data_IF_259979113587
#
_entry.id   IF_259979113587
#
_cell.length_a   1.000
_cell.length_b   1.000
_cell.length_c   1.000
_cell.angle_alpha   90.00
_cell.angle_beta   90.00
_cell.angle_gamma   90.00
#
_symmetry.space_group_name_H-M   'P 1'
#
loop_
_entity.id
_entity.type
_entity.pdbx_description
1 polymer ?
#
# COMPACT_ATOMS: atom_id res chain seq x y z
N UNK A 1 -26.30 -0.70 -4.78
CA UNK A 1 -25.33 -0.30 -4.01
C UNK A 1 -25.55 1.07 -3.48
N UNK A 2 -25.39 1.52 -2.23
CA UNK A 2 -25.26 2.81 -1.66
C UNK A 2 -24.92 4.19 -2.00
N UNK A 3 -25.53 5.28 -2.34
CA UNK A 3 -24.87 6.02 -3.08
C UNK A 3 -23.75 6.89 -2.32
N UNK A 4 -23.04 7.98 -2.98
CA UNK A 4 -21.97 8.64 -2.41
C UNK A 4 -22.61 9.09 -0.85
N UNK A 5 -24.15 9.93 -0.78
CA UNK A 5 -24.55 10.69 0.09
C UNK A 5 -25.04 9.56 0.96
N UNK A 6 -25.81 8.72 1.43
CA UNK A 6 -26.13 7.48 1.73
C UNK A 6 -24.46 6.78 2.68
N UNK A 7 -23.42 6.74 2.28
CA UNK A 7 -22.15 6.62 2.84
C UNK A 7 -21.97 7.46 3.48
N UNK A 8 -22.19 8.82 3.37
CA UNK A 8 -21.84 10.34 3.93
C UNK A 8 -21.95 9.75 5.37
N UNK A 9 -23.72 9.54 4.74
CA UNK A 9 -24.79 9.88 6.17
C UNK A 9 -24.17 8.76 7.04
N UNK A 10 -23.65 7.77 6.56
CA UNK A 10 -23.50 6.36 7.76
C UNK A 10 -22.14 7.02 8.61
N UNK A 11 -21.40 7.19 7.94
CA UNK A 11 -20.22 7.58 8.41
C UNK A 11 -20.31 9.05 10.16
N UNK A 12 -21.28 10.08 9.51
CA UNK A 12 -22.32 10.80 10.40
C UNK A 12 -22.35 10.02 11.34
N UNK A 13 -23.71 9.40 10.87
CA UNK A 13 -24.85 8.74 12.22
C UNK A 13 -23.49 7.77 13.04
N UNK A 14 -22.52 6.99 12.73
CA UNK A 14 -21.19 6.28 13.20
C UNK A 14 -20.71 7.22 14.59
N UNK A 15 -20.18 7.98 14.03
CA UNK A 15 -19.06 9.39 14.98
C UNK A 15 -20.39 9.85 15.88
N UNK A 16 -21.80 10.16 15.66
CA UNK A 16 -22.52 10.64 16.91
C UNK A 16 -22.79 9.56 18.07
N UNK A 17 -22.89 8.58 17.23
CA UNK A 17 -23.85 6.81 18.07
C UNK A 17 -21.98 6.51 18.73
N UNK A 18 -20.97 7.11 18.45
CA UNK A 18 -19.51 7.19 19.24
C UNK A 18 -19.62 8.23 20.51
N UNK A 19 -19.49 9.72 20.27
CA UNK A 19 -19.63 10.30 20.74
C UNK A 19 -20.82 10.36 21.91
N UNK A 20 -21.87 9.77 21.66
CA UNK A 20 -22.96 9.64 22.46
C UNK A 20 -22.14 8.33 23.69
N UNK A 21 -22.00 7.61 23.11
CA UNK A 21 -20.99 6.69 24.07
C UNK A 21 -20.43 6.86 24.83
N UNK A 22 -19.08 8.00 24.42
CA UNK A 22 -18.33 8.57 24.91
C UNK A 22 -18.90 9.56 26.43
N UNK A 23 -20.31 10.34 26.10
CA UNK A 23 -20.89 11.25 26.88
C UNK A 23 -21.71 10.52 27.92
N UNK A 24 -22.25 9.22 27.23
CA UNK A 24 -22.92 8.64 28.44
C UNK A 24 -22.24 7.50 29.42
N UNK A 25 -20.68 7.72 29.32
CA UNK A 25 -19.63 6.61 30.05
C UNK A 25 -19.95 5.44 29.66
N UNK A 26 -20.43 4.92 28.45
CA UNK A 26 -20.29 3.05 27.81
C UNK A 26 -18.85 3.33 27.77
N UNK A 27 -18.66 4.12 27.32
CA UNK A 27 -16.84 3.80 27.03
C UNK A 27 -15.90 4.75 27.94
N UNK A 28 -15.19 3.82 28.56
CA UNK A 28 -14.51 4.22 29.89
C UNK A 28 -13.40 5.72 29.17
N UNK A 29 -12.73 6.01 29.95
CA UNK A 29 -11.66 7.13 29.59
C UNK A 29 -10.26 6.11 29.16
N UNK A 30 -9.73 5.03 29.93
CA UNK A 30 -9.19 4.29 29.56
C UNK A 30 -8.95 3.42 28.23
N UNK A 31 -10.87 3.43 27.80
CA UNK A 31 -10.74 2.76 26.29
C UNK A 31 -10.65 3.42 25.24
N UNK A 32 -10.98 4.63 25.94
CA UNK A 32 -10.86 6.24 24.66
C UNK A 32 -9.26 6.32 24.58
N UNK A 33 -8.66 5.99 25.71
CA UNK A 33 -6.64 5.94 25.53
C UNK A 33 -6.20 5.13 24.58
N UNK A 34 -6.57 3.96 24.90
CA UNK A 34 -6.52 2.74 23.97
C UNK A 34 -6.76 2.38 22.79
N UNK A 35 -7.83 3.15 22.71
CA UNK A 35 -8.16 3.44 20.96
C UNK A 35 -7.53 4.49 20.51
N UNK A 36 -7.31 5.46 20.87
CA UNK A 36 -6.42 6.52 20.43
C UNK A 36 -4.75 5.78 20.39
N UNK A 37 -4.41 5.59 20.92
CA UNK A 37 -2.83 4.51 20.43
C UNK A 37 -3.23 3.71 19.11
N UNK A 38 -4.31 2.58 19.52
CA UNK A 38 -4.67 2.49 18.09
C UNK A 38 -4.59 2.83 17.26
N UNK A 39 -5.25 4.20 16.97
CA UNK A 39 -5.94 4.82 15.62
C UNK A 39 -4.44 5.43 15.39
N UNK A 40 -3.24 6.05 16.45
CA UNK A 40 -2.06 6.41 16.14
C UNK A 40 -1.36 6.04 15.30
N UNK A 41 -0.94 4.71 15.89
CA UNK A 41 -0.18 3.41 15.21
C UNK A 41 -0.55 3.26 13.93
N UNK A 42 -2.22 3.02 13.66
CA UNK A 42 -2.55 2.51 12.22
C UNK A 42 -2.31 4.08 11.17
N UNK A 43 -2.37 5.00 11.69
CA UNK A 43 -2.08 6.22 10.87
C UNK A 43 -0.55 6.81 10.50
N UNK A 44 0.29 5.86 11.18
CA UNK A 44 1.59 5.38 11.25
C UNK A 44 1.79 4.68 9.83
N UNK A 45 1.69 3.45 10.36
CA UNK A 45 1.44 2.30 9.35
C UNK A 45 0.84 2.67 7.88
N UNK A 46 -0.07 3.30 8.16
CA UNK A 46 -0.75 3.89 6.51
C UNK A 46 0.26 5.09 5.95
N UNK A 47 1.11 6.44 6.75
CA UNK A 47 1.73 6.79 5.94
C UNK A 47 3.21 6.29 5.59
N UNK A 48 3.74 5.05 6.41
CA UNK A 48 4.67 4.49 5.87
C UNK A 48 4.40 3.81 4.44
N UNK A 49 3.06 2.95 4.61
CA UNK A 49 2.84 2.65 3.37
C UNK A 49 2.64 3.51 1.98
N UNK A 50 2.49 4.69 2.36
CA UNK A 50 2.03 5.13 1.05
C UNK A 50 3.52 6.12 0.70
N UNK A 51 4.61 6.39 1.64
CA UNK A 51 5.57 6.60 1.36
C UNK A 51 6.24 5.39 0.64
N UNK A 52 6.24 4.04 0.71
CA UNK A 52 6.87 2.97 0.73
C UNK A 52 6.51 2.68 -0.74
N UNK A 53 5.09 2.98 -1.15
CA UNK A 53 4.84 3.00 -2.53
C UNK A 53 5.18 4.12 -3.75
N UNK A 54 5.40 5.27 -2.70
CA UNK A 54 5.55 6.11 -3.75
C UNK A 54 7.11 5.86 -4.29
N UNK A 55 8.02 5.54 -3.41
CA UNK A 55 9.56 5.14 -3.57
C UNK A 55 9.79 4.16 -4.52
N UNK A 56 9.19 2.99 -4.26
CA UNK A 56 8.92 1.99 -5.14
C UNK A 56 8.37 2.54 -7.19
N UNK A 57 7.39 3.21 -7.11
CA UNK A 57 6.26 3.93 -8.10
C UNK A 57 8.18 4.27 -8.62
N UNK A 58 8.29 5.66 -8.20
CA UNK A 58 9.57 6.09 -8.09
C UNK A 58 10.76 5.96 -8.54
N UNK A 59 11.03 4.55 -8.19
CA UNK A 59 12.74 3.52 -8.25
C UNK A 59 12.68 3.35 -10.03
N UNK A 60 11.75 2.96 -10.69
CA UNK A 60 11.89 2.93 -12.47
C UNK A 60 12.46 4.17 -12.80
N UNK A 61 12.65 5.16 -12.93
CA UNK A 61 13.52 6.39 -13.02
C UNK A 61 15.05 6.82 -12.45
N UNK A 62 15.32 5.64 -11.54
CA UNK A 62 16.42 5.71 -10.84
C UNK A 62 16.69 5.92 -9.41
N UNK A 63 17.58 5.27 -8.56
CA UNK A 63 17.91 5.67 -7.27
C UNK A 63 19.45 5.17 -7.04
N UNK A 64 19.85 5.35 -6.12
CA UNK A 64 21.47 5.51 -5.74
C UNK A 64 21.41 3.99 -4.61
N UNK A 65 22.03 3.13 -4.30
CA UNK A 65 22.38 1.70 -3.85
C UNK A 65 22.49 2.20 -2.27
N UNK A 66 22.82 4.04 -2.12
CA UNK A 66 22.93 3.73 -0.44
C UNK A 66 21.72 4.80 -0.13
N UNK A 67 20.65 4.72 -1.17
CA UNK A 67 19.13 5.05 -0.81
C UNK A 67 18.15 4.53 -0.13
N UNK A 68 17.22 5.29 0.34
CA UNK A 68 16.44 4.47 1.24
C UNK A 68 15.68 3.38 0.21
N UNK A 69 15.71 3.67 -0.99
CA UNK A 69 14.98 3.13 -2.33
C UNK A 69 15.65 2.12 -2.36
N UNK A 70 16.72 1.71 -2.13
CA UNK A 70 17.73 0.71 -1.92
C UNK A 70 17.75 -0.17 -0.95
N UNK A 71 17.30 0.57 -0.02
CA UNK A 71 17.45 -0.35 1.55
C UNK A 71 16.26 -0.98 1.32
N UNK A 72 14.89 -0.25 1.09
CA UNK A 72 13.40 -0.49 0.96
C UNK A 72 13.37 -1.66 0.34
N UNK A 73 13.74 -1.56 -1.49
CA UNK A 73 13.90 -2.53 -2.18
C UNK A 73 14.55 -3.49 -2.47
N UNK A 74 15.44 -3.67 -1.56
CA UNK A 74 16.56 -4.59 -0.97
C UNK A 74 17.88 -5.31 -2.39
N UNK A 75 17.47 -4.49 -3.26
CA UNK A 75 18.98 -4.69 -4.33
C UNK A 75 19.31 -3.02 -4.79
N UNK A 76 20.81 -3.09 -6.07
CA UNK A 76 20.79 -2.06 -6.35
C UNK A 76 19.61 -2.02 -7.72
N UNK A 77 19.95 -0.47 -8.14
CA UNK A 77 19.25 0.12 -9.43
C UNK A 77 19.13 -0.87 -10.79
N UNK A 78 20.21 -1.02 -10.93
CA UNK A 78 20.55 -2.26 -12.26
C UNK A 78 20.28 -3.66 -12.18
N UNK A 79 20.20 -4.04 -10.77
CA UNK A 79 19.39 -5.71 -9.92
C UNK A 79 17.88 -5.41 -10.63
N UNK A 80 17.67 -4.06 -9.69
CA UNK A 80 15.88 -3.96 -9.76
C UNK A 80 15.36 -4.09 -11.60
N UNK A 81 16.04 -2.87 -12.45
CA UNK A 81 15.66 -3.42 -13.37
C UNK A 81 15.65 -4.66 -14.32
N UNK A 82 16.69 -5.04 -14.23
CA UNK A 82 16.81 -6.34 -14.70
C UNK A 82 15.94 -7.45 -14.26
N UNK A 83 15.64 -7.60 -12.94
CA UNK A 83 14.64 -8.33 -12.58
C UNK A 83 13.10 -7.60 -13.17
N UNK A 84 12.92 -6.79 -13.22
CA UNK A 84 11.82 -6.36 -14.13
C UNK A 84 11.35 -6.86 -15.39
N UNK A 85 13.13 -6.65 -15.98
CA UNK A 85 12.55 -6.54 -17.64
C UNK A 85 12.44 -8.45 -18.15
N UNK A 86 13.33 -8.93 -16.94
CA UNK A 86 12.85 -10.57 -17.02
C UNK A 86 11.51 -11.16 -16.75
N UNK A 87 11.05 -10.18 -16.34
CA UNK A 87 9.37 -10.43 -16.25
C UNK A 87 8.31 -9.93 -17.22
N UNK A 88 9.15 -8.94 -17.90
CA UNK A 88 8.31 -8.31 -19.00
C UNK A 88 7.51 -9.39 -19.83
N UNK A 89 6.31 -9.25 -19.96
CA UNK A 89 5.26 -10.30 -21.15
C UNK A 89 5.40 -9.31 -22.47
N UNK A 90 5.26 -9.80 -23.41
CA UNK A 90 4.71 -9.14 -24.72
C UNK A 90 4.06 -7.66 -25.15
N UNK A 91 5.16 -6.94 -25.53
CA UNK A 91 4.83 -5.64 -25.57
C UNK A 91 5.76 -4.82 -24.63
N UNK A 92 6.01 -5.24 -23.53
CA UNK A 92 5.97 -4.41 -22.22
C UNK A 92 7.92 -4.32 -22.69
N UNK A 93 8.25 -3.06 -22.57
CA UNK A 93 9.23 -2.14 -22.36
C UNK A 93 9.48 -1.05 -21.19
N UNK A 94 11.51 -1.14 -21.00
CA UNK A 94 11.19 0.29 -20.40
C UNK A 94 10.25 1.61 -21.13
N UNK A 95 10.56 1.86 -22.73
CA UNK A 95 9.43 3.07 -23.40
C UNK A 95 8.64 3.53 -23.22
N UNK A 96 7.56 2.23 -22.85
CA UNK A 96 6.28 2.25 -22.71
C UNK A 96 5.94 2.02 -21.66
N UNK A 97 6.77 2.82 -20.00
CA UNK A 97 6.63 2.85 -18.96
C UNK A 97 4.89 3.49 -18.36
N UNK A 98 4.58 4.20 -19.21
CA UNK A 98 3.07 4.37 -18.88
C UNK A 98 1.92 3.76 -18.88
N UNK A 99 2.47 2.43 -19.75
CA UNK A 99 1.41 1.36 -19.74
C UNK A 99 1.18 0.40 -18.72
N UNK A 100 2.15 0.09 -18.20
CA UNK A 100 2.63 -0.98 -17.27
C UNK A 100 2.96 -0.27 -15.71
N UNK A 101 3.03 -1.12 -14.98
CA UNK A 101 3.18 -0.42 -13.25
C UNK A 101 3.45 -1.38 -12.30
N UNK A 102 4.83 -0.63 -11.76
CA UNK A 102 5.42 -1.81 -10.69
C UNK A 102 3.65 -2.67 -9.47
N UNK A 103 3.46 -3.95 -9.64
CA UNK A 103 2.52 -4.36 -8.52
C UNK A 103 3.33 -5.56 -7.91
N UNK A 104 2.49 -5.28 -6.41
CA UNK A 104 2.87 -5.55 -5.08
C UNK A 104 2.53 -7.13 -5.60
N UNK A 105 3.15 -8.94 -5.47
CA UNK A 105 2.59 -9.70 -5.73
C UNK A 105 1.53 -10.31 -4.48
N UNK A 106 2.36 -10.11 -3.34
CA UNK A 106 1.48 -9.87 -2.17
C UNK A 106 1.10 -8.64 -2.00
N UNK A 107 -0.22 -8.07 -1.90
CA UNK A 107 -0.68 -6.84 -2.18
C UNK A 107 -0.14 -5.85 -0.49
N UNK A 108 0.59 -4.97 -0.81
CA UNK A 108 0.68 -4.06 0.54
C UNK A 108 -0.25 -3.88 1.55
N UNK A 109 -1.45 -3.75 1.24
CA UNK A 109 -2.87 -3.48 2.05
C UNK A 109 -2.74 -4.72 2.91
N UNK A 110 -2.45 -5.79 2.69
CA UNK A 110 -2.39 -7.04 3.58
C UNK A 110 -1.40 -7.42 4.72
N UNK A 111 -0.47 -5.94 4.57
CA UNK A 111 0.52 -5.69 5.90
C UNK A 111 -0.65 -5.39 7.17
N UNK A 112 0.26 -5.53 8.29
CA UNK A 112 -0.47 -4.60 9.52
C UNK A 112 0.85 -4.13 10.50
N UNK A 113 1.76 -4.19 9.94
CA UNK A 113 3.26 -3.70 10.38
C UNK A 113 4.00 -2.69 9.73
N UNK A 114 4.61 -1.65 10.09
CA UNK A 114 5.99 -1.65 9.41
C UNK A 114 6.98 -2.65 8.66
N UNK A 115 7.28 -3.23 9.53
CA UNK A 115 8.36 -4.61 9.15
C UNK A 115 7.65 -5.64 8.18
N UNK A 116 6.07 -5.74 8.09
CA UNK A 116 5.33 -6.42 7.10
C UNK A 116 5.43 -5.71 5.79
N UNK A 117 5.71 -4.45 5.97
CA UNK A 117 5.09 -3.52 4.51
C UNK A 117 6.97 -3.22 4.17
N UNK A 118 8.13 -3.17 4.88
CA UNK A 118 9.02 -3.56 4.71
C UNK A 118 9.14 -4.82 3.76
N UNK A 119 9.20 -5.93 4.34
CA UNK A 119 9.14 -7.46 3.63
C UNK A 119 7.94 -7.47 2.20
N UNK A 120 7.07 -6.78 2.10
CA UNK A 120 6.25 -6.81 0.79
C UNK A 120 7.15 -5.80 -0.23
N UNK A 121 7.59 -4.74 0.12
CA UNK A 121 8.63 -3.42 -0.05
C UNK A 121 9.95 -4.65 -1.43
N UNK A 122 10.12 -5.75 -0.91
CA UNK A 122 11.25 -6.38 -1.34
C UNK A 122 11.25 -6.80 -2.92
N UNK A 123 12.16 -6.75 -4.00
CA UNK A 123 12.16 -6.73 -5.17
C UNK A 123 11.32 -8.03 -5.74
N UNK A 124 11.64 -9.09 -4.74
CA UNK A 124 11.28 -10.47 -4.71
C UNK A 124 9.25 -10.71 -4.99
N UNK A 125 8.72 -9.58 -4.53
CA UNK A 125 7.97 -9.37 -4.13
C UNK A 125 6.90 -8.00 -5.29
N UNK A 126 7.66 -7.71 -6.20
CA UNK A 126 7.66 -6.81 -7.47
C UNK A 126 7.57 -7.48 -8.64
N UNK A 127 6.55 -7.28 -9.70
CA UNK A 127 6.33 -7.38 -11.19
C UNK A 127 6.03 -6.34 -11.92
N UNK A 128 6.00 -6.13 -12.67
CA UNK A 128 5.79 -4.97 -14.05
C UNK A 128 4.64 -5.89 -14.31
N UNK A 129 3.47 -4.72 -13.75
CA UNK A 129 1.58 -5.54 -14.47
C UNK A 129 1.51 -4.75 -15.18
N UNK A 130 1.08 -4.55 -16.52
CA UNK A 130 0.23 -4.07 -17.00
C UNK A 130 -1.37 -3.10 -16.24
N UNK A 131 -1.47 -1.83 -16.48
CA UNK A 131 -2.27 -0.97 -15.50
C UNK A 131 -3.46 -1.12 -15.81
N UNK A 132 -4.09 -2.03 -16.99
CA UNK A 132 -4.95 -2.23 -17.02
C UNK A 132 -5.55 -3.68 -16.12
N UNK A 133 -4.53 -4.36 -15.65
CA UNK A 133 -4.60 -5.67 -15.61
C UNK A 133 -4.61 -5.62 -13.96
N UNK A 134 -3.47 -4.29 -13.40
CA UNK A 134 -3.06 -4.04 -11.72
C UNK A 134 -4.68 -3.29 -11.25
N UNK A 135 -5.44 -2.41 -12.22
CA UNK A 135 -6.70 -2.20 -11.45
C UNK A 135 -7.52 -2.90 -11.78
N UNK A 136 -7.76 -4.21 -12.22
CA UNK A 136 -8.45 -5.10 -11.99
C UNK A 136 -8.46 -6.07 -10.81
N UNK A 137 -7.27 -6.17 -10.57
CA UNK A 137 -6.34 -6.90 -9.70
C UNK A 137 -7.08 -6.26 -8.23
N UNK A 138 -6.49 -5.05 -8.16
CA UNK A 138 -7.12 -4.42 -6.89
C UNK A 138 -6.08 -4.70 -5.82
N UNK A 139 -6.99 -5.13 -4.73
CA UNK A 139 -6.07 -5.43 -3.30
C UNK A 139 -5.80 -7.56 -3.65
N UNK A 140 -6.31 -7.81 -4.39
CA UNK A 140 -6.85 -9.54 -4.73
C UNK A 140 -5.15 -9.68 -4.79
N UNK A 141 -4.69 -10.99 -4.61
CA UNK A 141 -3.85 -12.13 -5.11
C UNK A 141 -3.94 -12.79 -6.20
N UNK A 142 -3.88 -11.63 -7.02
CA UNK A 142 -3.50 -13.23 -8.25
C UNK A 142 -2.47 -14.03 -8.70
N UNK A 143 -2.57 -15.47 -8.29
CA UNK A 143 -1.69 -16.69 -8.23
C UNK A 143 -1.63 -16.09 -9.96
N UNK A 144 -0.89 -16.61 -11.01
CA UNK A 144 -0.51 -16.60 -11.83
C UNK A 144 -0.26 -18.01 -11.84
N UNK A 145 -0.95 -18.68 -12.26
CA UNK A 145 -0.78 -20.52 -12.69
C UNK A 145 0.14 -20.39 -13.89
#
# INVERSE_FOLDING_TARGET
MATREERRQAKVDEVLSFLYKIKSGEISQSELEIMQEEWAEQKKIGRYMHHSKGLISRAISGYEDDSESAELIGCTYVYYMAHLSRQFVKGMSFENKCDWEVDHIIPMSSAKTIEEIQVLSKFTNLRPLWRKDNRKKHSKKLFLI
#
